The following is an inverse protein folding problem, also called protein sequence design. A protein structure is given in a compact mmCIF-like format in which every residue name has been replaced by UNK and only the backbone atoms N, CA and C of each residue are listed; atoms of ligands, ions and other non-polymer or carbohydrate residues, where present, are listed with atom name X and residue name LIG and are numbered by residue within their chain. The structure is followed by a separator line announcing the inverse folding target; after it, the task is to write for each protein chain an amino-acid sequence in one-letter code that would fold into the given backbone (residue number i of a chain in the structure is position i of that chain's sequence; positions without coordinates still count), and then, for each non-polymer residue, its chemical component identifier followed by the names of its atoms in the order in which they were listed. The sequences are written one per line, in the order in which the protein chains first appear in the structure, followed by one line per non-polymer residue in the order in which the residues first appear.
data_IF_211531948743
#
_entry.id   IF_211531948743
#
_cell.length_a   1.000
_cell.length_b   1.000
_cell.length_c   1.000
_cell.angle_alpha   90.00
_cell.angle_beta   90.00
_cell.angle_gamma   90.00
#
_symmetry.space_group_name_H-M   'P 1'
#
loop_
_entity.id
_entity.type
_entity.pdbx_description
1 polymer ?
#
# COMPACT_ATOMS: atom_id res chain seq x y z
N UNK A 1 14.27 -0.62 11.13
CA UNK A 1 13.26 -0.60 10.00
C UNK A 1 14.02 -1.73 8.45
N UNK A 2 12.93 -2.62 8.80
CA UNK A 2 13.29 -3.38 7.09
C UNK A 2 12.54 -3.42 6.44
N UNK A 3 13.22 -2.57 5.01
CA UNK A 3 11.84 -2.23 4.35
C UNK A 3 11.88 -3.45 3.12
N UNK A 4 10.72 -3.98 2.48
CA UNK A 4 10.25 -4.72 1.64
C UNK A 4 9.55 -3.87 0.29
N UNK A 5 10.05 -3.72 -0.96
CA UNK A 5 9.41 -3.05 -2.13
C UNK A 5 8.50 -4.32 -2.42
N UNK A 6 7.17 -4.58 -2.85
CA UNK A 6 6.50 -5.00 -3.79
C UNK A 6 6.01 -4.91 -4.93
N UNK A 7 6.56 -5.60 -6.12
CA UNK A 7 6.07 -4.48 -7.59
C UNK A 7 5.20 -6.19 -8.26
N UNK A 8 4.06 -5.61 -7.80
CA UNK A 8 2.81 -6.49 -8.51
C UNK A 8 2.40 -6.20 -9.84
N UNK A 9 1.20 -6.61 -10.53
CA UNK A 9 0.92 -6.71 -11.90
C UNK A 9 -0.07 -5.58 -12.91
N UNK A 10 -0.43 -4.85 -11.41
CA UNK A 10 -1.37 -3.65 -12.12
C UNK A 10 -0.32 -2.27 -12.72
N UNK A 11 -1.53 -1.66 -12.49
CA UNK A 11 -1.00 -0.11 -13.03
C UNK A 11 0.19 0.39 -12.60
N UNK A 12 1.38 0.90 -13.11
CA UNK A 12 2.27 1.26 -12.12
C UNK A 12 2.41 2.82 -12.12
N UNK A 13 2.31 3.69 -11.45
CA UNK A 13 1.88 5.30 -11.31
C UNK A 13 3.19 5.94 -11.10
N UNK A 14 4.65 5.21 -11.49
CA UNK A 14 5.77 5.99 -10.96
C UNK A 14 6.20 5.44 -9.67
N UNK A 15 7.81 5.82 -9.50
CA UNK A 15 8.01 5.40 -8.05
C UNK A 15 8.67 6.45 -7.17
N UNK A 16 7.85 6.23 -5.88
CA UNK A 16 7.42 7.39 -5.10
C UNK A 16 8.77 7.30 -4.19
N UNK A 17 9.09 6.35 -3.37
CA UNK A 17 9.97 5.43 -2.43
C UNK A 17 11.04 4.99 -3.19
N UNK A 18 11.97 5.24 -3.65
CA UNK A 18 13.14 4.45 -4.31
C UNK A 18 13.19 3.45 -2.74
N UNK A 19 14.33 2.65 -3.33
CA UNK A 19 14.80 1.51 -2.75
C UNK A 19 16.47 1.83 -2.64
N UNK A 20 16.53 1.34 -1.28
CA UNK A 20 18.09 1.78 -1.10
C UNK A 20 19.28 0.06 -0.80
N UNK A 21 20.09 0.23 -0.87
CA UNK A 21 20.46 -0.87 -0.44
C UNK A 21 20.64 -1.59 0.62
N UNK A 22 20.48 -3.28 0.41
CA UNK A 22 19.83 -3.81 1.47
C UNK A 22 18.61 -3.90 2.00
N UNK A 23 17.66 -3.00 0.92
CA UNK A 23 15.83 -3.15 1.06
C UNK A 23 15.83 -4.52 0.09
N UNK A 24 14.54 -5.49 1.03
CA UNK A 24 13.95 -6.50 -0.31
C UNK A 24 13.30 -6.39 -1.01
N UNK A 25 13.62 -6.90 -2.42
CA UNK A 25 12.54 -6.55 -3.73
C UNK A 25 12.38 -8.05 -4.22
N UNK A 26 10.93 -8.17 -4.19
CA UNK A 26 10.06 -8.62 -4.55
C UNK A 26 9.17 -8.65 -5.65
N UNK A 27 9.32 -9.67 -7.11
CA UNK A 27 8.15 -9.36 -8.47
C UNK A 27 7.50 -10.49 -7.65
N UNK A 28 5.96 -9.88 -7.81
CA UNK A 28 4.58 -10.53 -7.57
C UNK A 28 4.24 -11.39 -8.99
N UNK A 29 4.38 -12.10 -9.02
CA UNK A 29 3.53 -12.83 -11.16
C UNK A 29 4.27 -11.58 -12.06
N UNK A 30 3.39 -10.97 -12.99
CA UNK A 30 3.59 -10.31 -13.67
C UNK A 30 4.85 -8.50 -13.57
N UNK A 31 4.42 -8.64 -11.86
CA UNK A 31 5.16 -7.50 -11.88
C UNK A 31 6.57 -7.92 -12.02
N UNK A 32 7.18 -8.59 -12.19
CA UNK A 32 8.77 -8.42 -12.90
C UNK A 32 8.84 -8.27 -14.09
N UNK A 33 8.06 -7.69 -15.01
CA UNK A 33 8.43 -7.33 -15.99
C UNK A 33 8.25 -5.05 -15.28
N UNK A 34 7.54 -5.10 -14.58
CA UNK A 34 7.83 -3.99 -14.17
C UNK A 34 9.14 -3.36 -13.57
N UNK A 35 9.74 -4.53 -12.87
CA UNK A 35 11.27 -4.50 -12.36
C UNK A 35 12.02 -4.53 -13.38
N UNK A 36 11.75 -5.12 -14.74
CA UNK A 36 12.57 -5.22 -15.86
C UNK A 36 12.47 -3.61 -16.48
N UNK A 37 11.38 -3.09 -16.46
CA UNK A 37 11.26 -1.64 -17.12
C UNK A 37 11.58 -0.84 -16.33
N UNK A 38 11.81 -0.90 -15.10
CA UNK A 38 12.63 0.06 -14.29
C UNK A 38 14.19 -0.46 -13.73
N UNK A 39 14.90 -1.11 -14.02
CA UNK A 39 16.00 -1.90 -14.04
C UNK A 39 16.37 -1.99 -13.01
N UNK A 40 14.88 -2.34 -11.99
CA UNK A 40 15.31 -3.24 -10.42
C UNK A 40 15.46 -4.98 -10.87
N UNK A 41 16.65 -5.31 -10.31
CA UNK A 41 16.56 -6.79 -10.13
C UNK A 41 16.15 -7.10 -8.73
N UNK A 42 15.06 -7.92 -8.87
CA UNK A 42 14.22 -8.65 -7.73
C UNK A 42 15.25 -9.77 -6.91
N UNK A 43 15.14 -9.75 -5.47
CA UNK A 43 15.70 -10.56 -5.14
C UNK A 43 14.74 -12.47 -5.17
N UNK A 44 13.67 -11.88 -4.88
CA UNK A 44 12.51 -12.94 -4.96
C UNK A 44 11.47 -12.42 -6.17
N UNK A 45 11.17 -13.96 -7.20
CA UNK A 45 10.26 -14.08 -7.67
C UNK A 45 9.07 -15.08 -7.37
N UNK A 46 7.95 -13.99 -7.19
CA UNK A 46 6.32 -15.05 -6.90
C UNK A 46 5.72 -15.19 -7.70
N UNK A 47 5.07 -16.76 -8.50
CA UNK A 47 3.80 -16.76 -8.96
C UNK A 47 3.82 -17.41 -9.89
N UNK A 48 2.45 -18.26 -10.42
CA UNK A 48 2.26 -19.83 -10.96
C UNK A 48 3.11 -19.74 -11.94
N UNK A 49 3.60 -18.61 -12.75
CA UNK A 49 4.43 -18.24 -14.21
C UNK A 49 3.32 -18.84 -15.39
N UNK A 50 2.27 -19.37 -14.98
CA UNK A 50 0.87 -19.32 -16.06
C UNK A 50 1.24 -18.39 -17.28
N UNK A 51 1.38 -17.04 -16.78
CA UNK A 51 1.41 -15.80 -17.71
C UNK A 51 2.99 -15.33 -17.92
N UNK A 52 3.93 -16.19 -17.85
CA UNK A 52 5.08 -15.42 -17.95
C UNK A 52 6.37 -16.76 -17.96
N UNK A 53 7.55 -16.30 -19.52
CA UNK A 53 8.28 -16.95 -19.81
C UNK A 53 9.01 -17.70 -18.65
N UNK A 54 9.46 -18.94 -17.56
CA UNK A 54 10.18 -18.70 -16.61
C UNK A 54 11.53 -18.48 -16.96
N UNK A 55 11.88 -18.71 -17.82
CA UNK A 55 13.45 -18.43 -18.71
C UNK A 55 13.73 -16.40 -18.58
N UNK A 56 12.91 -16.00 -18.18
CA UNK A 56 13.21 -14.17 -18.22
C UNK A 56 13.41 -13.91 -16.25
N UNK A 57 13.07 -14.87 -15.85
CA UNK A 57 13.28 -14.81 -14.24
C UNK A 57 14.83 -14.69 -14.22
N UNK A 58 15.79 -14.11 -13.15
CA UNK A 58 17.26 -14.04 -13.04
C UNK A 58 17.61 -15.65 -12.66
N UNK A 59 18.72 -16.03 -13.05
CA UNK A 59 18.59 -17.45 -12.62
C UNK A 59 18.98 -17.70 -10.87
N UNK A 60 19.50 -16.25 -10.58
CA UNK A 60 19.19 -16.43 -8.44
C UNK A 60 18.25 -15.84 -7.76
N UNK A 61 17.60 -15.49 -8.34
CA UNK A 61 16.08 -15.19 -7.58
C UNK A 61 15.57 -16.18 -6.96
N UNK A 62 15.01 -16.39 -6.22
CA UNK A 62 14.37 -17.63 -5.31
C UNK A 62 12.80 -17.48 -6.13
N UNK A 63 12.54 -18.46 -6.35
CA UNK A 63 11.54 -18.92 -7.31
C UNK A 63 10.55 -19.96 -6.25
N UNK A 64 9.29 -19.05 -5.57
CA UNK A 64 8.64 -19.66 -4.43
C UNK A 64 7.23 -20.04 -5.31
N UNK A 65 7.29 -21.75 -5.25
CA UNK A 65 5.70 -22.19 -5.56
C UNK A 65 4.23 -21.48 -5.16
N UNK A 66 3.21 -21.39 -5.81
CA UNK A 66 2.46 -20.39 -5.16
C UNK A 66 1.07 -21.54 -4.65
N UNK A 67 1.01 -21.69 -3.74
CA UNK A 67 -0.11 -22.51 -3.04
C UNK A 67 -1.60 -21.70 -3.51
N UNK A 68 -2.75 -22.30 -3.53
CA UNK A 68 -3.50 -22.58 -4.91
C UNK A 68 -4.70 -21.26 -4.45
N UNK A 69 -4.60 -21.33 -2.48
CA UNK A 69 -5.38 -20.53 -2.20
C UNK A 69 -5.17 -18.66 -1.67
N UNK A 70 -3.57 -18.14 -2.07
CA UNK A 70 -3.28 -16.96 -1.73
C UNK A 70 -3.16 -16.58 -3.06
N UNK A 71 -3.68 -14.97 -2.89
CA UNK A 71 -2.59 -14.03 -4.58
C UNK A 71 -1.61 -13.58 -4.12
N UNK A 72 -0.78 -13.24 -5.61
CA UNK A 72 0.47 -13.47 -5.49
C UNK A 72 1.28 -12.17 -4.58
N UNK A 73 0.49 -11.18 -4.54
CA UNK A 73 0.99 -9.83 -3.60
C UNK A 73 0.94 -10.74 -2.20
N UNK A 74 -0.09 -11.38 -1.52
CA UNK A 74 -0.29 -12.02 -0.54
C UNK A 74 0.95 -12.88 -0.04
N UNK A 75 1.27 -13.17 -0.91
CA UNK A 75 2.59 -14.61 -0.62
C UNK A 75 3.90 -13.89 -0.78
N UNK A 76 3.93 -12.29 -1.68
CA UNK A 76 4.73 -12.07 -1.41
C UNK A 76 4.91 -10.78 -0.18
N UNK A 77 3.43 -10.45 0.40
CA UNK A 77 3.64 -10.02 1.75
C UNK A 77 4.23 -10.92 3.03
N UNK A 78 3.63 -11.97 2.87
CA UNK A 78 4.28 -12.95 3.82
C UNK A 78 5.90 -13.75 4.03
N UNK A 79 6.19 -13.65 2.45
CA UNK A 79 7.54 -13.94 2.29
C UNK A 79 8.71 -12.49 3.19
N UNK A 80 7.99 -11.46 2.91
CA UNK A 80 9.05 -9.99 2.98
C UNK A 80 8.73 -10.12 5.01
N UNK A 81 7.54 -10.32 5.38
CA UNK A 81 7.75 -10.69 6.76
C UNK A 81 8.25 -11.99 7.09
N UNK A 82 8.45 -13.11 6.97
CA UNK A 82 9.20 -14.37 6.85
C UNK A 82 10.69 -14.00 6.84
N UNK A 83 10.74 -12.90 6.32
CA UNK A 83 12.88 -12.00 6.27
C UNK A 83 12.26 -10.99 6.93
N UNK A 84 11.52 -10.90 8.00
CA UNK A 84 11.67 -10.06 9.23
C UNK A 84 11.63 -8.58 8.25
N UNK A 85 10.70 -7.95 7.48
CA UNK A 85 10.42 -6.70 6.78
C UNK A 85 9.26 -6.43 7.99
N UNK A 86 9.36 -5.08 8.30
CA UNK A 86 8.47 -4.37 9.15
C UNK A 86 7.58 -2.99 8.24
N UNK A 87 7.88 -3.28 7.05
CA UNK A 87 7.47 -1.58 6.35
C UNK A 87 7.56 -2.08 4.65
N UNK A 88 6.42 -2.00 4.20
CA UNK A 88 6.54 -3.02 3.17
C UNK A 88 5.10 -1.24 1.54
N UNK A 89 6.04 -1.22 0.48
CA UNK A 89 5.92 -0.39 -0.28
C UNK A 89 5.06 -0.93 -1.58
N UNK A 90 4.00 -1.22 -2.00
CA UNK A 90 3.05 -1.50 -3.06
C UNK A 90 3.29 -1.01 -4.14
N UNK A 91 3.61 -1.15 -5.33
CA UNK A 91 3.55 -0.79 -6.12
C UNK A 91 3.26 -1.57 -7.67
N UNK A 92 2.20 -0.86 -8.66
CA UNK A 92 1.46 -1.88 -9.54
C UNK A 92 0.33 -2.60 -8.66
N UNK A 93 0.15 -2.32 -7.65
CA UNK A 93 -1.38 -2.89 -6.52
C UNK A 93 -2.31 -2.63 -6.86
N UNK A 94 -2.76 -2.02 -7.77
CA UNK A 94 -3.64 -1.01 -8.26
C UNK A 94 -4.24 -0.98 -9.46
N UNK A 95 -5.60 -0.08 -9.89
CA UNK A 95 -5.57 -0.59 -11.57
C UNK A 95 -5.46 -1.30 -12.04
N UNK A 96 -5.32 -1.31 -13.30
CA UNK A 96 -5.78 -2.88 -14.28
C UNK A 96 -6.99 -3.18 -14.81
N UNK A 97 -7.34 -4.72 -15.22
CA UNK A 97 -8.35 -4.69 -15.84
C UNK A 97 -9.52 -5.61 -14.44
N UNK A 98 -8.89 -5.85 -13.75
CA UNK A 98 -9.36 -6.72 -12.23
C UNK A 98 -9.71 -5.73 -11.15
N UNK A 99 -10.61 -5.29 -10.56
CA UNK A 99 -10.84 -4.21 -9.34
C UNK A 99 -11.03 -5.02 -8.42
N UNK A 100 -11.16 -6.56 -8.02
CA UNK A 100 -11.35 -7.43 -7.27
C UNK A 100 -9.47 -7.92 -6.72
N UNK A 101 -8.74 -8.23 -7.55
CA UNK A 101 -6.91 -7.54 -7.62
C UNK A 101 -6.74 -6.51 -6.32
N UNK A 102 -7.53 -4.74 -6.80
CA UNK A 102 -7.08 -3.91 -6.46
C UNK A 102 -8.12 -4.04 -4.56
N UNK A 103 -8.82 -4.56 -4.82
CA UNK A 103 -9.31 -4.93 -3.06
C UNK A 103 -8.83 -5.53 -2.53
N UNK A 104 -7.94 -6.56 -2.83
CA UNK A 104 -7.60 -7.63 -2.18
C UNK A 104 -6.25 -6.60 -1.73
N UNK A 105 -5.88 -6.12 -2.10
CA UNK A 105 -4.40 -5.41 -1.98
C UNK A 105 -4.66 -4.65 -1.25
N UNK A 106 -5.96 -3.72 -1.34
CA UNK A 106 -6.07 -2.90 0.05
C UNK A 106 -6.46 -3.84 1.47
N UNK A 107 -7.08 -5.07 1.01
CA UNK A 107 -7.18 -5.45 2.65
C UNK A 107 -6.11 -6.06 2.73
N UNK A 108 -4.94 -6.34 2.10
CA UNK A 108 -3.75 -6.50 2.45
C UNK A 108 -2.26 -5.81 3.46
N UNK A 109 -3.43 -4.43 3.62
CA UNK A 109 -2.88 -3.50 4.67
C UNK A 109 -3.25 -3.61 6.09
N UNK A 110 -4.69 -3.99 6.00
CA UNK A 110 -4.88 -4.72 7.54
C UNK A 110 -4.23 -6.07 8.13
N UNK A 111 -3.95 -7.00 6.87
CA UNK A 111 -3.29 -8.00 7.19
C UNK A 111 -1.84 -7.69 7.84
N UNK A 112 -1.13 -6.81 7.02
CA UNK A 112 0.24 -6.51 7.79
C UNK A 112 -0.11 -5.76 9.04
N UNK A 113 -0.70 -4.33 9.37
CA UNK A 113 -0.97 -4.20 10.29
C UNK A 113 -1.46 -5.38 11.53
N UNK A 114 -2.06 -6.25 11.56
CA UNK A 114 -2.33 -7.44 12.11
C UNK A 114 -1.17 -8.03 12.59
N UNK A 115 -0.18 -8.23 11.84
CA UNK A 115 1.56 -8.47 12.23
C UNK A 115 2.23 -7.76 12.49
N UNK A 116 2.01 -6.41 12.82
CA UNK A 116 2.84 -5.09 13.56
C UNK A 116 3.71 -4.91 12.52
N UNK A 117 3.23 -4.88 11.11
CA UNK A 117 4.00 -3.99 9.94
C UNK A 117 3.03 -3.00 9.37
N UNK A 118 3.78 -2.36 8.65
CA UNK A 118 3.09 -1.17 7.38
C UNK A 118 3.47 -0.71 6.00
N UNK A 119 2.21 -1.18 5.72
CA UNK A 119 1.75 -1.21 4.25
C UNK A 119 1.47 0.25 3.97
N UNK A 120 2.66 0.52 2.09
CA UNK A 120 2.48 2.00 1.95
C UNK A 120 1.31 1.01 0.29
N UNK A 121 0.64 1.38 -0.08
CA UNK A 121 0.05 0.75 -1.29
C UNK A 121 -0.35 2.21 -2.12
N UNK A 122 0.60 2.32 -3.45
CA UNK A 122 1.10 3.31 -4.29
C UNK A 122 0.01 3.74 -5.25
N UNK A 123 -0.96 4.72 -5.55
CA UNK A 123 -1.85 4.62 -6.97
C UNK A 123 -1.69 6.00 -7.29
N UNK A 124 -2.26 6.06 -8.57
CA UNK A 124 -1.74 7.40 -9.25
C UNK A 124 -1.25 8.40 -8.67
N UNK A 125 -2.49 9.14 -8.00
CA UNK A 125 -2.35 10.58 -7.42
C UNK A 125 -1.96 10.29 -5.51
N UNK A 126 -2.32 8.74 -5.06
CA UNK A 126 -2.08 8.62 -3.51
C UNK A 126 -1.67 7.72 -3.30
N UNK A 127 -1.56 7.36 -1.95
CA UNK A 127 -0.58 6.49 -1.25
C UNK A 127 -2.19 5.69 -0.03
N UNK A 128 -2.11 4.62 -0.22
CA UNK A 128 -3.09 4.49 1.26
C UNK A 128 -1.91 3.58 1.96
N UNK A 129 -2.76 3.76 3.38
CA UNK A 129 -2.29 2.96 4.49
C UNK A 129 -3.13 2.59 5.69
N UNK A 130 -3.06 1.47 6.51
CA UNK A 130 -4.23 0.71 7.64
C UNK A 130 -3.16 1.47 9.03
N UNK A 131 -3.93 1.75 10.14
CA UNK A 131 -3.57 2.49 11.28
C UNK A 131 -4.68 2.25 12.23
N UNK A 132 -4.54 1.46 13.27
CA UNK A 132 -4.86 1.30 14.76
C UNK A 132 -4.29 1.70 15.57
N UNK A 133 -5.29 2.39 16.59
CA UNK A 133 -4.77 2.65 18.01
C UNK A 133 -3.21 3.34 17.56
N UNK A 134 -3.23 4.47 17.24
CA UNK A 134 -2.11 5.12 16.93
C UNK A 134 -2.56 6.56 16.36
N UNK A 135 -1.18 7.49 16.16
CA UNK A 135 -1.39 8.92 15.09
C UNK A 135 -0.85 8.63 14.15
N UNK A 136 -1.55 8.64 12.77
CA UNK A 136 -0.87 9.29 11.47
C UNK A 136 -0.57 10.93 11.39
N UNK A 137 0.28 11.27 11.06
CA UNK A 137 0.87 12.74 11.12
C UNK A 137 0.99 12.86 9.40
N UNK A 138 0.92 13.68 8.98
CA UNK A 138 0.93 13.93 7.51
C UNK A 138 1.03 15.31 7.11
N UNK A 139 2.19 15.88 6.58
CA UNK A 139 2.06 16.99 5.74
C UNK A 139 1.49 17.72 4.66
N UNK A 140 0.79 18.91 4.71
CA UNK A 140 0.17 19.50 3.65
C UNK A 140 1.96 19.58 2.51
N UNK A 141 2.13 18.53 1.50
CA UNK A 141 2.28 18.72 0.63
C UNK A 141 2.02 19.49 -0.87
N UNK A 142 0.30 19.10 -0.87
CA UNK A 142 -0.59 19.36 -1.75
C UNK A 142 -1.35 20.45 -1.19
N UNK A 143 -1.32 22.17 -1.70
CA UNK A 143 -2.27 22.51 -1.59
C UNK A 143 -3.89 22.03 -2.17
N UNK A 144 -5.03 21.82 -0.95
CA UNK A 144 -5.77 21.42 -0.17
C UNK A 144 -5.80 19.71 -1.01
N UNK A 145 -4.86 19.34 -0.49
CA UNK A 145 -4.64 17.79 -0.62
C UNK A 145 -5.79 17.08 -0.14
N UNK A 146 -6.08 16.07 -0.45
CA UNK A 146 -7.50 15.37 -0.68
C UNK A 146 -6.87 14.04 0.56
N UNK A 147 -7.63 14.02 1.62
CA UNK A 147 -7.41 12.72 2.31
C UNK A 147 -9.11 12.36 3.16
N UNK A 148 -8.99 10.99 2.07
CA UNK A 148 -10.05 10.09 2.57
C UNK A 148 -10.04 8.78 3.51
N UNK A 149 -10.68 8.20 4.45
CA UNK A 149 -10.59 7.44 5.34
C UNK A 149 -12.10 6.51 5.32
N UNK A 150 -11.72 5.39 5.68
CA UNK A 150 -12.33 4.34 5.11
C UNK A 150 -12.18 3.06 6.71
N UNK A 151 -13.32 2.62 7.34
CA UNK A 151 -12.98 1.45 8.22
C UNK A 151 -12.88 0.35 7.41
N UNK A 152 -12.02 -0.82 7.95
CA UNK A 152 -11.56 -1.59 7.15
C UNK A 152 -12.33 -2.90 7.80
N UNK A 153 -13.54 -2.74 9.37
CA UNK A 153 -13.36 -3.68 9.74
C UNK A 153 -15.18 -2.98 10.07
N UNK A 154 -15.88 -3.37 10.60
CA UNK A 154 -17.01 -3.42 11.00
C UNK A 154 -17.35 -1.75 11.24
N UNK A 155 -16.62 -0.73 12.18
CA UNK A 155 -16.35 0.02 12.35
C UNK A 155 -15.17 0.57 12.85
N UNK A 156 -14.54 1.93 12.09
CA UNK A 156 -13.26 2.24 13.58
C UNK A 156 -13.96 3.01 14.24
N UNK A 157 -13.24 3.36 15.53
CA UNK A 157 -13.71 4.33 16.82
C UNK A 157 -12.81 5.28 17.69
N UNK A 158 -13.03 6.26 17.93
CA UNK A 158 -12.26 6.96 18.76
C UNK A 158 -11.75 8.06 17.76
N UNK A 159 -12.36 8.27 16.41
CA UNK A 159 -11.30 8.99 15.83
C UNK A 159 -11.28 10.56 16.34
N UNK A 160 -10.22 11.22 15.99
CA UNK A 160 -10.04 12.14 16.09
C UNK A 160 -9.21 12.95 14.75
N UNK A 161 -9.68 14.16 13.80
CA UNK A 161 -9.09 14.14 12.81
C UNK A 161 -8.79 16.06 13.16
N UNK A 162 -7.65 15.99 12.75
CA UNK A 162 -7.18 17.75 13.21
C UNK A 162 -6.18 18.31 11.95
N UNK A 163 -6.14 19.70 11.72
CA UNK A 163 -5.96 19.96 10.48
C UNK A 163 -6.62 19.91 9.12
N UNK A 164 -7.84 19.00 9.51
CA UNK A 164 -8.41 18.85 8.05
C UNK A 164 -10.01 19.72 8.43
N UNK A 165 -10.13 20.16 7.01
CA UNK A 165 -11.16 20.66 6.66
C UNK A 165 -12.24 20.84 7.64
N UNK A 166 -13.08 19.27 7.14
CA UNK A 166 -13.76 18.81 8.26
C UNK A 166 -13.32 17.37 9.64
N UNK A 167 -13.02 18.66 10.43
CA UNK A 167 -13.08 17.85 11.79
C UNK A 167 -13.58 16.78 12.62
N UNK A 168 -13.24 15.48 12.89
CA UNK A 168 -13.65 14.71 13.86
C UNK A 168 -13.52 15.12 15.19
N UNK A 169 -14.38 14.78 16.31
CA UNK A 169 -13.38 14.54 17.59
C UNK A 169 -14.24 13.12 18.43
N UNK A 170 -13.81 11.99 18.53
CA UNK A 170 -14.07 10.92 19.21
C UNK A 170 -15.31 10.22 18.60
N UNK A 171 -15.05 10.08 17.48
CA UNK A 171 -16.19 9.46 16.56
C UNK A 171 -15.62 8.48 15.75
N UNK A 172 -16.66 8.32 15.00
CA UNK A 172 -17.07 6.77 14.59
C UNK A 172 -17.05 6.94 12.86
N UNK A 173 -16.32 5.85 12.03
CA UNK A 173 -16.65 5.35 10.64
C UNK A 173 -17.26 4.35 10.91
N UNK A 174 -18.07 3.91 9.62
CA UNK A 174 -18.83 2.87 9.90
C UNK A 174 -18.24 2.22 8.56
N UNK A 175 -18.17 0.91 8.38
CA UNK A 175 -17.92 0.04 6.83
C UNK A 175 -19.15 0.37 5.92
N UNK A 176 -20.69 0.41 6.11
CA UNK A 176 -21.31 0.67 5.97
C UNK A 176 -21.61 2.27 4.70
N UNK A 177 -20.67 3.07 5.81
CA UNK A 177 -20.47 4.43 5.58
C UNK A 177 -20.03 5.38 4.96
N UNK A 178 -19.56 5.87 3.65
CA UNK A 178 -18.60 6.31 3.56
C UNK A 178 -18.04 7.97 3.84
N UNK A 179 -17.98 8.19 5.49
CA UNK A 179 -18.17 9.57 6.33
C UNK A 179 -17.07 10.43 5.87
N UNK A 180 -15.59 9.85 5.46
CA UNK A 180 -14.61 9.78 5.51
C UNK A 180 -13.98 10.72 4.17
N UNK A 181 -14.59 10.15 2.97
CA UNK A 181 -14.30 10.88 1.60
C UNK A 181 -14.02 11.93 1.54
N UNK A 182 -12.58 12.17 0.74
CA UNK A 182 -12.40 13.44 0.24
C UNK A 182 -12.59 15.02 1.39
N UNK A 183 -12.20 14.75 2.17
CA UNK A 183 -11.58 15.78 3.41
C UNK A 183 -10.44 16.47 2.88
N UNK A 184 -10.20 17.32 2.96
CA UNK A 184 -8.69 18.98 2.96
C UNK A 184 -7.74 18.64 3.95
N UNK A 185 -6.48 18.90 3.55
CA UNK A 185 -5.58 19.19 4.95
C UNK A 185 -5.76 20.91 4.25
N UNK A 186 -6.30 21.94 5.53
CA UNK A 186 -6.28 22.83 5.11
C UNK A 186 -4.67 23.87 6.21
N UNK A 187 -4.89 22.44 7.06
CA UNK A 187 -3.32 23.11 8.21
C UNK A 187 -1.77 22.93 7.46
N UNK A 188 -0.75 23.36 7.77
CA UNK A 188 0.72 22.46 7.62
C UNK A 188 0.48 21.29 8.00
N UNK A 189 -0.03 21.23 8.84
CA UNK A 189 -0.11 19.39 9.14
C UNK A 189 -1.21 18.99 9.36
N UNK A 190 -1.63 17.70 8.96
CA UNK A 190 -2.79 16.92 9.36
C UNK A 190 -2.53 15.85 10.72
N UNK A 191 -3.43 15.62 11.72
CA UNK A 191 -3.28 14.51 12.28
C UNK A 191 -4.41 13.63 12.37
N UNK A 192 -4.24 12.46 12.26
CA UNK A 192 -5.58 11.45 11.93
C UNK A 192 -5.19 10.47 13.06
N UNK A 193 -5.81 10.49 14.00
CA UNK A 193 -5.74 9.32 14.85
C UNK A 193 -7.15 8.44 15.79
N UNK A 194 -6.61 7.35 15.66
CA UNK A 194 -7.58 6.17 15.82
C UNK A 194 -7.57 5.59 17.24
N UNK A 195 -8.36 5.09 17.86
CA UNK A 195 -8.04 4.22 18.78
C UNK A 195 -8.45 2.61 18.73
N UNK A 196 -9.86 2.25 18.15
CA UNK A 196 -10.12 1.18 17.85
C UNK A 196 -10.72 0.26 16.85
N UNK A 197 -10.28 -0.60 15.83
CA UNK A 197 -10.44 -0.75 14.44
C UNK A 197 -9.60 -0.16 13.73
N UNK A 198 -9.22 -1.23 12.59
CA UNK A 198 -8.57 -0.86 11.09
C UNK A 198 -9.31 0.41 10.86
N UNK A 199 -8.03 1.63 10.37
CA UNK A 199 -8.78 2.73 9.55
C UNK A 199 -7.64 2.79 7.96
N UNK A 200 -8.29 2.36 7.35
CA UNK A 200 -7.73 2.90 6.17
C UNK A 200 -7.64 4.57 5.57
N UNK A 201 -5.99 4.75 5.66
CA UNK A 201 -6.12 6.72 5.11
C UNK A 201 -5.32 6.29 4.18
N UNK A 202 -5.98 7.22 3.27
CA UNK A 202 -5.65 7.64 1.32
C UNK A 202 -5.38 9.18 1.54
N UNK A 203 -4.15 9.13 1.11
CA UNK A 203 -3.73 10.85 0.85
C UNK A 203 -3.24 11.06 -0.22
N UNK A 204 -3.63 12.31 -1.06
CA UNK A 204 -2.73 12.87 -2.54
C UNK A 204 -1.42 13.25 -2.13
N UNK A 205 -0.74 13.22 -2.86
CA UNK A 205 0.57 13.33 -3.26
C UNK A 205 0.98 14.31 -4.17
N UNK A 206 2.03 14.89 -4.17
CA UNK A 206 2.46 15.72 -5.31
C UNK A 206 2.57 15.24 -6.49
N UNK A 207 2.13 15.52 -8.01
CA UNK A 207 2.51 15.08 -8.93
C UNK A 207 4.03 14.74 -9.27
N UNK A 208 4.14 13.47 -9.68
CA UNK A 208 5.77 13.27 -10.32
C UNK A 208 6.21 14.26 -10.65
N UNK A 209 7.38 14.87 -11.06
CA UNK A 209 8.39 15.65 -12.07
C UNK A 209 8.04 15.15 -13.69
N UNK A 210 7.39 15.80 -14.51
CA UNK A 210 7.30 15.37 -16.04
C UNK A 210 5.55 14.78 -15.85
N UNK A 211 4.49 14.81 -15.08
CA UNK A 211 3.40 14.23 -15.38
C UNK A 211 2.52 16.04 -15.17
N UNK A 212 2.34 16.50 -16.40
CA UNK A 212 0.97 17.91 -16.65
C UNK A 212 -0.08 17.09 -17.14
#
# INVERSE_FOLDING_TARGET
MKRCFIYAAGTFYGLREPPRAGDLQIAADAGLHLCERLGVRPDVVLGDFDSMDVRQAPADCIRVPVEKDDTDTMLALREGLKRGCDTFYLYGATGGARLDHTLANIQSLAFLLRHGARGYLYDQNFVYTAIENETLTLAREVDWGIVSLFSMGDRAEHITLEGLQYPLTDGTIDCGFPLGVSNHIVAPTARITVGRGPLLVGWELPKLAGEE
#
